data_IF_358816936174
#
_entry.id   IF_358816936174
#
_cell.length_a   1.000
_cell.length_b   1.000
_cell.length_c   1.000
_cell.angle_alpha   90.00
_cell.angle_beta   90.00
_cell.angle_gamma   90.00
#
_symmetry.space_group_name_H-M   'P 1'
#
loop_
_entity.id
_entity.type
_entity.pdbx_description
1 polymer ?
#
# COMPACT_ATOMS: atom_id res chain seq x y z
N UNK A 1 6.78 23.98 -8.21
CA UNK A 1 6.42 22.78 -7.49
C UNK A 1 5.19 22.79 -6.57
N UNK A 2 4.06 21.83 -6.09
CA UNK A 2 2.83 22.00 -5.08
C UNK A 2 3.88 21.62 -3.76
N UNK A 3 3.24 22.17 -2.47
CA UNK A 3 3.65 21.37 -1.25
C UNK A 3 3.97 19.51 -0.99
N UNK A 4 5.21 19.68 -0.96
CA UNK A 4 6.16 18.22 -0.80
C UNK A 4 7.00 18.31 0.69
N UNK A 5 6.81 16.64 0.98
CA UNK A 5 7.76 16.42 1.85
C UNK A 5 8.91 15.73 1.37
N UNK A 6 9.81 15.21 1.76
CA UNK A 6 10.86 14.41 0.97
C UNK A 6 11.90 14.01 2.59
N UNK A 7 12.52 12.68 2.73
CA UNK A 7 13.00 12.14 3.75
C UNK A 7 14.12 10.93 3.44
N UNK A 8 15.60 10.79 3.93
CA UNK A 8 16.44 10.10 3.16
C UNK A 8 16.99 9.99 4.56
N UNK A 9 17.12 8.62 5.38
CA UNK A 9 17.75 8.18 6.07
C UNK A 9 18.90 7.07 5.94
N UNK A 10 19.60 7.59 6.65
CA UNK A 10 21.01 6.00 6.39
C UNK A 10 21.81 5.67 7.82
N UNK A 11 22.00 5.02 8.14
CA UNK A 11 22.12 4.31 9.26
C UNK A 11 21.91 4.53 10.18
N UNK A 12 20.48 4.43 10.21
CA UNK A 12 19.44 5.48 11.78
C UNK A 12 19.18 6.58 11.57
N UNK A 13 19.94 7.42 10.54
CA UNK A 13 19.83 9.05 10.96
C UNK A 13 19.19 9.54 9.68
N UNK A 14 18.24 10.57 10.25
CA UNK A 14 18.19 11.24 9.01
C UNK A 14 19.10 12.30 8.08
N UNK A 15 19.37 12.13 7.22
CA UNK A 15 21.02 13.40 6.35
C UNK A 15 20.16 13.68 5.23
N UNK A 16 18.70 13.72 5.60
CA UNK A 16 18.12 14.92 4.90
C UNK A 16 16.32 14.98 4.54
N UNK A 17 16.25 16.28 4.75
CA UNK A 17 14.73 16.22 5.17
C UNK A 17 14.30 17.58 4.52
N UNK A 18 13.42 17.76 3.73
CA UNK A 18 12.87 18.42 2.65
C UNK A 18 11.44 18.83 2.68
N UNK A 19 10.81 20.37 3.40
CA UNK A 19 9.51 20.53 3.29
C UNK A 19 9.25 21.68 2.35
N UNK A 20 8.63 21.47 1.07
CA UNK A 20 8.41 22.97 0.34
C UNK A 20 6.78 23.19 0.12
N UNK A 21 7.01 24.61 0.77
CA UNK A 21 5.26 24.71 1.06
C UNK A 21 4.83 25.63 -0.18
N UNK A 22 4.27 25.39 -1.23
CA UNK A 22 3.71 26.18 -2.61
C UNK A 22 3.22 27.32 -2.01
N UNK A 23 3.83 28.45 -3.36
CA UNK A 23 2.47 29.64 -3.05
C UNK A 23 1.22 29.01 -4.10
N UNK A 24 0.68 28.25 -4.59
CA UNK A 24 -0.33 28.10 -4.98
C UNK A 24 -1.77 28.07 -3.92
N UNK A 25 -2.50 28.63 -5.13
CA UNK A 25 -3.71 28.99 -3.92
C UNK A 25 -4.60 27.57 -3.61
N UNK A 26 -4.95 27.88 -2.69
CA UNK A 26 -5.71 26.90 -1.62
C UNK A 26 -4.50 26.12 -1.24
N UNK A 27 -3.21 26.24 -1.18
CA UNK A 27 -2.50 25.15 -0.31
C UNK A 27 -2.11 25.55 0.89
N UNK A 28 -1.87 24.73 1.72
CA UNK A 28 -1.34 25.06 3.05
C UNK A 28 0.05 24.48 3.63
N UNK A 29 0.68 25.44 4.09
CA UNK A 29 1.86 25.17 5.02
C UNK A 29 2.21 23.54 4.92
N UNK A 30 3.34 23.51 4.36
CA UNK A 30 3.59 21.86 5.15
C UNK A 30 4.62 22.07 6.53
N UNK A 31 4.38 21.26 6.81
CA UNK A 31 5.43 20.85 8.20
C UNK A 31 5.41 19.27 8.57
N UNK A 32 6.36 19.09 9.22
CA UNK A 32 6.39 17.68 9.64
C UNK A 32 5.42 16.93 10.38
N UNK A 33 4.41 17.18 10.37
CA UNK A 33 3.18 16.83 11.03
C UNK A 33 1.86 16.89 9.88
N UNK A 34 2.08 17.74 8.85
CA UNK A 34 1.36 17.76 7.73
C UNK A 34 0.50 15.73 7.52
N UNK A 35 -0.58 15.76 7.62
CA UNK A 35 -1.22 14.25 7.21
C UNK A 35 -1.78 14.22 5.78
N UNK A 36 -0.90 13.31 5.43
CA UNK A 36 -1.06 12.57 3.77
C UNK A 36 -2.02 11.68 4.04
N UNK A 37 -2.99 10.82 2.95
CA UNK A 37 -3.09 10.00 2.78
C UNK A 37 -2.24 9.07 1.93
N UNK A 38 -1.87 8.05 2.42
CA UNK A 38 -0.74 6.92 2.16
C UNK A 38 -1.43 6.16 0.89
N UNK A 39 -2.78 6.16 0.76
CA UNK A 39 -3.26 4.89 -0.57
C UNK A 39 -3.00 4.02 -0.56
N UNK A 40 -2.48 3.54 -1.54
CA UNK A 40 -1.44 1.92 -1.33
C UNK A 40 0.02 1.71 -0.77
N UNK A 41 0.50 2.54 0.03
CA UNK A 41 1.65 2.94 0.97
C UNK A 41 0.66 1.90 2.28
N UNK A 42 -0.32 2.09 2.02
CA UNK A 42 -0.68 0.88 3.32
C UNK A 42 -0.84 -0.62 2.78
N UNK A 43 -0.43 -0.29 1.80
CA UNK A 43 -0.65 -2.82 1.54
C UNK A 43 0.35 -2.92 2.18
N UNK A 44 1.92 -2.42 2.32
CA UNK A 44 3.50 -3.16 3.01
C UNK A 44 2.52 -3.36 4.31
N UNK A 45 2.17 -2.17 4.80
CA UNK A 45 1.88 -2.42 6.30
C UNK A 45 0.87 -3.07 6.85
N UNK A 46 -0.33 -3.50 5.83
CA UNK A 46 -1.56 -4.16 6.21
C UNK A 46 -0.39 -5.85 5.68
N UNK A 47 0.46 -5.49 4.81
CA UNK A 47 1.36 -6.86 4.42
C UNK A 47 2.51 -7.51 5.71
N UNK A 48 3.03 -7.12 6.43
CA UNK A 48 3.53 -7.16 7.53
C UNK A 48 2.46 -7.44 8.73
N UNK A 49 1.62 -6.90 9.01
CA UNK A 49 0.00 -7.27 9.54
C UNK A 49 -0.29 -8.70 9.66
N UNK A 50 -0.42 -9.54 8.57
CA UNK A 50 -0.76 -10.38 7.90
C UNK A 50 0.44 -11.60 8.41
N UNK A 51 1.70 -10.83 7.88
CA UNK A 51 2.36 -12.05 8.16
C UNK A 51 2.91 -12.13 9.84
N UNK A 52 2.94 -11.33 10.58
CA UNK A 52 3.03 -11.32 11.98
C UNK A 52 1.85 -12.48 12.70
N UNK A 53 0.80 -12.93 11.72
CA UNK A 53 -0.20 -13.29 12.30
C UNK A 53 0.09 -14.90 11.86
N UNK A 54 0.98 -14.93 10.61
CA UNK A 54 1.41 -16.42 9.63
C UNK A 54 2.96 -16.70 11.00
N UNK A 55 3.36 -16.23 11.47
CA UNK A 55 4.24 -16.43 12.20
C UNK A 55 4.14 -17.36 13.65
N UNK A 56 2.93 -16.02 14.03
CA UNK A 56 1.88 -16.94 15.48
C UNK A 56 1.06 -18.03 15.05
N UNK A 57 1.51 -18.85 13.48
CA UNK A 57 0.77 -19.77 12.87
C UNK A 57 -0.41 -19.92 12.77
N UNK A 58 -1.46 -18.71 12.71
CA UNK A 58 -2.97 -18.06 12.16
C UNK A 58 -3.21 -18.60 11.20
N UNK A 59 -2.12 -18.96 10.22
CA UNK A 59 -2.49 -19.43 8.70
C UNK A 59 -1.44 -19.71 8.15
N UNK A 60 -1.38 -20.76 7.27
CA UNK A 60 -0.48 -21.03 6.43
C UNK A 60 -0.33 -20.09 4.87
N UNK A 61 0.39 -19.84 4.14
CA UNK A 61 0.39 -19.01 2.91
C UNK A 61 -0.86 -19.64 1.98
N UNK A 62 -0.62 -21.13 1.92
CA UNK A 62 -1.05 -21.85 0.77
C UNK A 62 -2.19 -22.04 1.30
N UNK A 63 -3.02 -21.94 2.55
CA UNK A 63 -4.48 -22.20 3.16
C UNK A 63 -5.36 -21.38 2.43
N UNK A 64 -6.61 -21.91 1.91
CA UNK A 64 -7.67 -21.16 1.79
C UNK A 64 -8.67 -20.57 2.65
N UNK A 65 -8.17 -18.98 1.91
CA UNK A 65 -8.91 -17.80 2.81
C UNK A 65 -10.12 -18.22 2.90
N UNK A 66 -11.07 -18.90 2.31
CA UNK A 66 -12.32 -19.20 2.28
C UNK A 66 -12.98 -20.21 3.68
N UNK A 67 -11.77 -21.00 4.50
CA UNK A 67 -11.97 -21.31 6.08
C UNK A 67 -12.43 -20.35 7.09
N UNK A 68 -12.43 -19.18 6.38
CA UNK A 68 -12.19 -18.18 7.64
C UNK A 68 -13.67 -17.29 6.62
N UNK A 69 -13.48 -16.79 5.71
CA UNK A 69 -14.69 -15.71 4.95
C UNK A 69 -14.94 -16.95 3.76
N UNK A 70 -16.67 -17.70 4.29
CA UNK A 70 -17.09 -18.66 2.85
C UNK A 70 -17.10 -18.06 2.35
N UNK A 71 -17.83 -17.14 1.73
CA UNK A 71 -18.37 -16.17 0.64
C UNK A 71 -16.94 -16.50 -0.18
N UNK A 72 -16.08 -16.11 0.06
CA UNK A 72 -14.83 -16.46 -1.04
C UNK A 72 -14.76 -17.65 -1.93
N UNK A 73 -15.22 -18.91 -1.25
CA UNK A 73 -15.59 -20.49 -2.23
C UNK A 73 -16.84 -19.78 -2.84
N UNK A 74 -17.26 -19.12 -2.76
CA UNK A 74 -18.85 -19.11 -3.82
C UNK A 74 -18.37 -18.21 -4.96
N UNK A 75 -17.36 -17.44 -5.19
CA UNK A 75 -16.83 -16.42 -6.26
C UNK A 75 -16.73 -17.16 -7.86
N UNK A 76 -17.01 -16.16 -8.59
CA UNK A 76 -17.07 -16.67 -10.05
C UNK A 76 -16.12 -15.93 -11.01
N UNK A 77 -15.95 -16.56 -11.78
CA UNK A 77 -14.57 -16.22 -12.63
C UNK A 77 -15.13 -15.58 -14.23
N UNK A 78 -14.59 -14.71 -14.55
CA UNK A 78 -15.18 -14.15 -15.57
C UNK A 78 -15.03 -15.22 -16.74
N UNK A 79 -15.55 -15.62 -17.82
CA UNK A 79 -15.43 -16.66 -19.03
C UNK A 79 -15.62 -16.00 -20.39
N UNK A 80 -15.70 -14.89 -20.55
CA UNK A 80 -16.23 -14.08 -21.54
C UNK A 80 -17.06 -14.35 -22.36
N UNK A 81 -17.48 -13.63 -23.12
CA UNK A 81 -19.34 -13.35 -23.88
C UNK A 81 -20.12 -12.96 -22.55
N UNK A 82 -19.51 -12.21 -21.46
CA UNK A 82 -20.25 -11.91 -20.48
C UNK A 82 -20.91 -13.11 -19.54
N UNK A 83 -20.20 -14.54 -19.89
CA UNK A 83 -20.45 -15.90 -18.90
C UNK A 83 -19.65 -15.75 -17.98
N UNK A 84 -19.55 -16.87 -16.62
CA UNK A 84 -18.90 -16.82 -15.59
C UNK A 84 -18.49 -18.69 -15.28
N UNK A 85 -17.70 -18.65 -14.81
CA UNK A 85 -17.32 -20.17 -14.69
C UNK A 85 -17.20 -20.39 -12.96
N UNK A 86 -16.85 -21.11 -12.22
CA UNK A 86 -17.22 -21.62 -10.80
C UNK A 86 -15.29 -21.54 -10.82
N UNK A 87 -14.73 -21.52 -9.32
CA UNK A 87 -13.58 -21.24 -9.23
C UNK A 87 -12.85 -22.86 -9.40
N UNK A 88 -12.13 -23.16 -10.14
CA UNK A 88 -11.09 -24.45 -10.12
C UNK A 88 -10.16 -24.52 -8.84
N UNK A 89 -10.15 -23.44 -8.03
CA UNK A 89 -8.83 -23.40 -7.11
C UNK A 89 -9.10 -22.29 -5.93
N UNK A 90 -9.44 -22.77 -4.85
CA UNK A 90 -9.82 -21.33 -3.89
C UNK A 90 -8.56 -20.58 -3.87
N UNK A 91 -8.84 -19.45 -3.79
CA UNK A 91 -8.03 -18.11 -3.02
C UNK A 91 -7.22 -18.55 -1.79
N UNK A 92 -6.26 -18.27 -1.83
CA UNK A 92 -4.93 -18.70 -0.59
C UNK A 92 -4.63 -16.76 -0.03
N UNK A 93 -4.34 -17.44 1.29
CA UNK A 93 -3.68 -15.92 1.58
C UNK A 93 -2.19 -15.65 0.84
N UNK A 94 -1.57 -16.50 0.19
CA UNK A 94 -0.53 -15.83 -0.91
C UNK A 94 -1.12 -15.40 -2.00
N UNK A 95 -1.91 -15.68 -2.50
CA UNK A 95 -2.82 -15.09 -3.62
C UNK A 95 -3.40 -13.81 -3.39
N UNK A 96 -3.87 -13.31 -2.38
CA UNK A 96 -4.05 -12.15 -1.82
C UNK A 96 -3.02 -11.35 -1.59
N UNK A 97 -2.09 -11.58 -1.12
CA UNK A 97 -0.45 -11.18 -0.63
C UNK A 97 0.45 -10.26 -1.56
N UNK A 98 -0.06 -11.43 -3.07
CA UNK A 98 1.35 -11.50 -4.06
C UNK A 98 0.04 -10.91 -5.24
N UNK A 99 -1.46 -10.71 -5.29
CA UNK A 99 -2.22 -9.95 -5.87
C UNK A 99 -2.64 -10.69 -7.43
N UNK A 100 -2.56 -12.24 -6.92
CA UNK A 100 -3.14 -13.47 -8.00
C UNK A 100 -4.27 -13.64 -7.84
N UNK A 101 -5.09 -12.99 -6.80
CA UNK A 101 -6.41 -14.04 -6.53
C UNK A 101 -7.35 -13.80 -7.67
N UNK A 102 -7.35 -12.86 -8.63
CA UNK A 102 -7.93 -12.76 -9.37
C UNK A 102 -8.98 -11.26 -9.07
N UNK A 103 -9.37 -10.90 -7.67
CA UNK A 103 -10.08 -9.82 -7.51
C UNK A 103 -9.42 -8.32 -7.86
N UNK A 104 -10.09 -7.70 -8.77
CA UNK A 104 -9.67 -6.69 -9.41
C UNK A 104 -10.47 -5.59 -8.35
N UNK A 105 -11.27 -4.36 -8.93
CA UNK A 105 -11.54 -3.24 -8.14
C UNK A 105 -11.10 -2.18 -8.68
N UNK A 106 -9.87 -2.12 -9.05
CA UNK A 106 -9.73 -0.61 -10.04
C UNK A 106 -9.66 -1.34 -11.21
N UNK A 107 -10.69 -0.22 -11.98
CA UNK A 107 -10.98 -1.05 -13.49
C UNK A 107 -10.16 0.16 -14.48
N UNK A 108 -9.01 1.12 -14.08
CA UNK A 108 -8.20 1.55 -14.38
C UNK A 108 -8.62 2.82 -14.75
N UNK A 109 -9.89 3.37 -14.50
CA UNK A 109 -10.93 4.48 -14.19
C UNK A 109 -10.59 4.53 -12.83
N UNK A 110 -10.30 5.58 -11.90
CA UNK A 110 -10.92 5.68 -10.78
C UNK A 110 -11.66 7.28 -11.34
N UNK A 111 -12.28 6.62 -12.17
CA UNK A 111 -13.52 7.71 -12.50
C UNK A 111 -14.85 7.20 -11.89
N UNK A 112 -15.48 7.64 -10.93
CA UNK A 112 -16.48 7.45 -10.31
C UNK A 112 -17.38 6.67 -10.72
N UNK A 113 -17.50 5.24 -11.80
CA UNK A 113 -18.38 4.28 -12.01
C UNK A 113 -17.65 3.02 -11.70
N UNK A 114 -18.33 1.96 -11.62
CA UNK A 114 -17.88 0.58 -11.51
C UNK A 114 -17.66 0.37 -10.05
N UNK A 115 -16.83 -0.71 -9.87
CA UNK A 115 -16.68 -1.55 -7.92
C UNK A 115 -16.30 -0.18 -6.73
N UNK A 116 -15.26 0.48 -7.13
CA UNK A 116 -14.64 1.27 -6.49
C UNK A 116 -15.66 2.44 -6.02
N UNK A 117 -16.26 2.43 -6.73
CA UNK A 117 -17.62 3.77 -6.09
C UNK A 117 -18.32 2.88 -5.53
N UNK A 118 -19.05 1.82 -5.62
CA UNK A 118 -19.81 0.98 -4.55
C UNK A 118 -19.08 0.27 -3.25
N UNK A 119 -17.47 0.23 -3.81
CA UNK A 119 -16.39 0.46 -2.06
C UNK A 119 -16.95 1.49 -1.22
N UNK A 120 -16.83 3.06 -1.93
CA UNK A 120 -16.76 3.93 -1.21
C UNK A 120 -17.99 3.99 -0.77
N UNK A 121 -18.81 3.68 -0.81
CA UNK A 121 -20.82 3.56 -0.16
C UNK A 121 -20.61 2.70 1.06
N UNK A 122 -19.84 1.78 1.44
CA UNK A 122 -19.90 0.71 2.48
C UNK A 122 -19.16 1.51 3.68
N UNK A 123 -19.72 0.79 4.72
CA UNK A 123 -19.35 0.93 6.05
C UNK A 123 -18.48 0.40 6.61
N UNK A 124 -18.32 -0.99 5.81
CA UNK A 124 -17.10 -1.92 6.63
C UNK A 124 -17.14 -2.97 5.89
N UNK A 125 -15.68 -3.45 6.27
CA UNK A 125 -15.11 -4.86 5.43
C UNK A 125 -16.11 -6.02 5.50
N UNK A 126 -16.31 -5.66 6.09
CA UNK A 126 -18.15 -7.41 6.11
C UNK A 126 -18.91 -7.42 4.80
N UNK A 127 -19.19 -5.52 4.45
CA UNK A 127 -19.93 -5.21 3.76
C UNK A 127 -19.30 -5.42 2.02
N UNK A 128 -18.15 -5.21 2.28
CA UNK A 128 -16.68 -5.53 1.10
C UNK A 128 -16.95 -6.94 0.86
N UNK A 129 -16.58 -7.47 1.24
CA UNK A 129 -16.75 -9.41 1.28
C UNK A 129 -18.41 -9.52 0.46
N UNK A 130 -19.61 -9.03 1.00
CA UNK A 130 -20.85 -8.97 0.58
C UNK A 130 -20.84 -8.79 -0.68
N UNK A 131 -20.43 -7.26 -1.29
CA UNK A 131 -20.04 -6.71 -2.47
C UNK A 131 -19.34 -7.70 -3.28
N UNK A 132 -18.47 -8.37 -2.83
CA UNK A 132 -17.09 -8.96 -3.36
C UNK A 132 -17.71 -10.66 -4.22
N UNK A 133 -18.73 -10.98 -3.25
CA UNK A 133 -19.32 -12.48 -3.28
C UNK A 133 -20.08 -12.30 -4.58
N UNK A 134 -20.84 -11.14 -4.88
CA UNK A 134 -21.62 -11.01 -6.41
C UNK A 134 -21.02 -10.61 -7.46
N UNK A 135 -19.82 -10.52 -7.76
CA UNK A 135 -18.57 -9.75 -8.83
C UNK A 135 -17.97 -10.73 -8.83
N UNK A 136 -18.47 -11.10 -10.09
CA UNK A 136 -16.89 -11.83 -11.05
C UNK A 136 -15.48 -11.56 -10.72
N UNK A 137 -14.84 -12.56 -10.83
CA UNK A 137 -13.23 -12.12 -10.48
C UNK A 137 -12.92 -12.03 -11.95
N UNK A 138 -11.39 -11.73 -11.85
CA UNK A 138 -10.64 -11.55 -13.92
C UNK A 138 -9.78 -12.86 -14.15
N UNK A 139 -9.88 -13.56 -13.40
CA UNK A 139 -9.21 -14.87 -13.93
C UNK A 139 -9.57 -15.87 -13.07
N UNK A 140 -8.75 -17.08 -12.69
CA UNK A 140 -8.62 -17.82 -11.93
C UNK A 140 -7.71 -17.71 -10.81
N UNK A 141 -7.68 -18.13 -9.83
CA UNK A 141 -6.52 -17.77 -8.69
C UNK A 141 -5.07 -18.25 -8.61
N UNK A 142 -4.38 -17.81 -9.14
CA UNK A 142 -3.27 -17.73 -9.38
C UNK A 142 -2.43 -17.51 -10.23
N UNK A 143 -3.43 -17.69 -11.74
CA UNK A 143 -3.17 -17.68 -12.83
C UNK A 143 -2.27 -16.46 -13.38
N UNK A 144 -2.58 -15.23 -13.01
CA UNK A 144 -2.07 -13.95 -13.20
C UNK A 144 -2.18 -13.12 -12.17
N UNK A 145 -0.89 -11.41 -12.48
CA UNK A 145 -1.18 -10.71 -11.50
C UNK A 145 -2.34 -9.75 -12.22
N UNK A 146 -3.17 -9.30 -10.60
CA UNK A 146 -4.27 -8.20 -10.79
C UNK A 146 -4.48 -7.43 -10.18
N UNK A 147 -3.98 -6.73 -10.19
CA UNK A 147 -3.66 -5.25 -8.85
C UNK A 147 -5.09 -4.58 -8.69
N UNK A 148 -5.40 -5.01 -7.24
CA UNK A 148 -6.76 -5.02 -6.91
C UNK A 148 -6.91 -4.95 -5.36
N UNK A 149 -7.98 -5.22 -5.02
CA UNK A 149 -9.29 -4.96 -3.61
C UNK A 149 -8.59 -6.77 -3.01
N UNK A 150 -7.38 -7.05 -3.13
CA UNK A 150 -6.94 -8.37 -2.66
C UNK A 150 -6.66 -8.10 -0.88
N UNK A 151 -5.67 -6.71 -0.85
CA UNK A 151 -5.17 -6.28 0.40
C UNK A 151 -6.72 -5.86 1.02
N UNK A 152 -7.91 -5.46 1.00
CA UNK A 152 -8.36 -5.11 1.84
C UNK A 152 -9.46 -6.17 1.93
N UNK A 153 -9.61 -7.04 1.53
CA UNK A 153 -10.21 -8.67 2.11
C UNK A 153 -9.41 -9.30 2.91
N UNK A 154 -7.71 -9.17 2.70
CA UNK A 154 -6.40 -9.07 4.01
C UNK A 154 -7.09 -8.83 5.31
N UNK A 155 -7.29 -7.23 5.20
CA UNK A 155 -7.83 -6.42 6.33
C UNK A 155 -8.73 -7.45 7.27
N UNK A 156 -10.08 -8.05 6.36
CA UNK A 156 -10.74 -8.68 6.82
C UNK A 156 -10.69 -9.97 7.43
N UNK A 157 -9.60 -10.42 6.61
CA UNK A 157 -9.10 -11.94 7.06
C UNK A 157 -8.24 -11.89 8.51
N UNK A 158 -7.42 -10.27 8.46
CA UNK A 158 -6.50 -10.21 10.04
C UNK A 158 -7.65 -9.68 10.93
N UNK A 159 -9.20 -9.73 10.90
CA UNK A 159 -9.71 -9.12 11.96
C UNK A 159 -10.56 -10.50 12.63
N UNK A 160 -10.75 -10.93 11.22
CA UNK A 160 -11.17 -12.49 11.84
C UNK A 160 -9.77 -13.60 12.80
N UNK A 161 -9.06 -13.30 11.98
CA UNK A 161 -7.82 -14.10 12.84
C UNK A 161 -7.43 -13.62 13.90
N UNK A 162 -6.77 -12.53 14.24
CA UNK A 162 -6.61 -11.65 15.37
C UNK A 162 -8.20 -11.42 16.34
N UNK A 163 -9.14 -11.64 16.11
CA UNK A 163 -10.90 -11.51 16.69
C UNK A 163 -10.47 -10.16 17.59
N UNK A 164 -10.44 -8.83 16.62
CA UNK A 164 -10.74 -7.57 16.56
C UNK A 164 -10.32 -7.15 15.69
N UNK A 165 -10.70 -5.51 15.71
CA UNK A 165 -11.06 -4.75 14.75
C UNK A 165 -9.63 -4.71 14.03
N UNK A 166 -9.80 -4.25 12.82
CA UNK A 166 -8.50 -4.62 11.81
C UNK A 166 -7.84 -2.81 12.30
N UNK A 167 -7.76 -1.72 12.42
CA UNK A 167 -7.58 -0.59 13.02
C UNK A 167 -6.56 -0.89 14.39
N UNK A 168 -7.72 -1.59 15.28
CA UNK A 168 -6.54 -2.05 16.68
C UNK A 168 -5.73 -3.08 16.51
N UNK A 169 -5.63 -4.26 15.60
CA UNK A 169 -4.55 -5.05 15.64
C UNK A 169 -3.73 -4.18 15.15
N UNK A 170 -3.38 -3.16 13.96
CA UNK A 170 -2.48 -2.40 13.37
C UNK A 170 -1.78 -1.49 14.70
N UNK A 171 -2.83 -0.45 15.10
CA UNK A 171 -2.02 0.27 16.54
C UNK A 171 -1.41 -0.73 17.51
N UNK A 172 -2.21 -1.65 17.94
CA UNK A 172 -0.97 -2.42 19.17
C UNK A 172 -0.18 -3.33 18.36
N UNK A 173 0.03 -4.11 17.15
CA UNK A 173 0.91 -4.75 16.78
C UNK A 173 2.01 -4.12 15.77
N UNK A 174 1.77 -2.86 15.24
CA UNK A 174 2.80 -1.56 14.27
C UNK A 174 2.80 -0.34 14.88
N UNK A 175 1.91 0.13 15.14
CA UNK A 175 1.76 1.91 15.28
C UNK A 175 2.24 2.07 16.63
N UNK A 176 1.83 1.37 17.79
CA UNK A 176 2.11 2.41 19.23
C UNK A 176 4.02 1.42 19.18
N UNK A 177 4.05 0.09 19.40
CA UNK A 177 5.73 -0.26 18.94
C UNK A 177 6.93 0.76 18.40
N UNK A 178 6.41 1.16 17.01
CA UNK A 178 7.03 2.29 16.28
C UNK A 178 7.15 3.72 16.46
N UNK A 179 6.08 4.01 17.43
CA UNK A 179 5.56 5.58 17.92
C UNK A 179 5.00 6.13 16.61
N UNK A 180 4.14 5.58 16.10
CA UNK A 180 3.42 6.05 15.16
C UNK A 180 2.10 6.56 15.28
N UNK A 181 2.44 7.82 15.89
CA UNK A 181 1.45 8.40 16.40
C UNK A 181 0.44 9.07 15.31
N UNK A 182 0.16 9.28 14.35
CA UNK A 182 -0.47 10.28 13.68
C UNK A 182 -0.77 9.03 12.24
N UNK A 183 -0.81 7.78 12.27
CA UNK A 183 -1.02 6.90 11.32
C UNK A 183 -2.26 6.25 11.82
N UNK A 184 -3.24 6.20 11.21
CA UNK A 184 -4.70 5.69 11.15
C UNK A 184 -5.50 5.61 9.70
N UNK A 185 -6.39 5.16 9.87
CA UNK A 185 -7.87 4.97 9.01
C UNK A 185 -8.78 6.01 8.61
N UNK A 186 -8.75 7.27 9.86
CA UNK A 186 -9.55 7.96 9.94
C UNK A 186 -8.85 9.38 10.20
N UNK A 187 -9.43 10.79 9.65
CA UNK A 187 -9.01 11.95 10.27
C UNK A 187 -9.87 12.39 11.61
N UNK A 188 -9.01 12.39 12.66
CA UNK A 188 -9.76 13.51 14.09
C UNK A 188 -9.27 14.86 13.56
N UNK A 189 -10.24 15.83 14.43
CA UNK A 189 -10.44 17.24 14.28
C UNK A 189 -9.17 17.56 13.96
N UNK A 190 -8.13 17.44 15.28
CA UNK A 190 -6.88 18.10 14.57
C UNK A 190 -6.36 17.90 13.22
N UNK A 191 -5.98 16.94 13.05
CA UNK A 191 -5.40 15.90 11.85
C UNK A 191 -6.10 16.64 10.47
N UNK A 192 -7.15 17.01 10.54
CA UNK A 192 -8.28 18.41 9.71
C UNK A 192 -7.31 19.45 9.15
N UNK A 193 -6.92 20.25 10.52
CA UNK A 193 -5.98 21.46 10.13
C UNK A 193 -4.72 21.28 9.69
N UNK A 194 -4.00 20.06 9.27
CA UNK A 194 -3.28 19.52 9.04
C UNK A 194 -2.90 18.82 7.74
N UNK A 195 -4.28 18.25 7.30
CA UNK A 195 -4.32 17.61 6.45
C UNK A 195 -3.82 18.22 5.19
N UNK A 196 -3.04 17.47 4.02
CA UNK A 196 -2.54 18.23 2.68
C UNK A 196 -3.91 18.10 1.63
N UNK A 197 -3.75 19.36 1.06
CA UNK A 197 -5.02 19.59 0.05
C UNK A 197 -4.73 18.82 -1.64
N UNK A 198 -5.59 18.27 -1.51
CA UNK A 198 -5.40 17.43 -3.24
C UNK A 198 -5.22 18.76 -4.05
N UNK A 199 -4.27 18.38 -4.87
CA UNK A 199 -4.60 19.13 -6.40
C UNK A 199 -4.13 17.87 -7.38
N UNK A 200 -5.22 18.72 -8.38
CA UNK A 200 -5.72 18.22 -9.55
C UNK A 200 -4.66 18.55 -10.95
N UNK A 201 -4.53 18.06 -11.61
CA UNK A 201 -3.47 18.35 -12.51
C UNK A 201 -4.24 18.24 -14.11
N UNK A 202 -4.99 19.19 -14.93
CA UNK A 202 -5.52 19.52 -15.85
C UNK A 202 -4.73 19.75 -16.77
N UNK A 203 -4.78 19.67 -18.39
CA UNK A 203 -4.08 20.35 -19.11
C UNK A 203 -2.94 20.78 -19.07
N UNK A 204 -2.08 20.28 -18.21
CA UNK A 204 -1.12 21.02 -17.53
C UNK A 204 -1.08 22.13 -16.77
N UNK A 205 -2.02 22.33 -15.90
CA UNK A 205 -2.30 23.84 -14.99
C UNK A 205 -2.88 22.63 -13.99
N UNK A 206 -2.83 23.44 -12.67
CA UNK A 206 -2.85 23.27 -11.76
C UNK A 206 -3.83 23.56 -11.12
N UNK A 207 -4.87 23.04 -10.29
CA UNK A 207 -6.29 23.85 -9.55
C UNK A 207 -6.61 22.93 -7.89
N UNK A 208 -6.96 23.60 -7.07
CA UNK A 208 -7.44 22.51 -6.54
C UNK A 208 -8.51 21.45 -6.24
N UNK A 209 -8.37 20.26 -5.69
CA UNK A 209 -8.89 18.94 -5.84
C UNK A 209 -10.63 19.54 -5.11
N UNK A 210 -11.65 18.72 -5.64
CA UNK A 210 -13.08 19.01 -4.62
C UNK A 210 -13.27 18.18 -4.41
N UNK A 211 -14.14 18.22 -3.04
CA UNK A 211 -14.30 17.18 -2.36
C UNK A 211 -15.09 15.83 -2.92
N UNK A 212 -15.49 15.80 -3.83
CA UNK A 212 -16.06 14.53 -5.00
C UNK A 212 -14.56 13.80 -5.53
N UNK A 213 -13.54 14.31 -6.11
CA UNK A 213 -12.12 13.86 -6.31
C UNK A 213 -11.60 13.68 -5.33
N UNK A 214 -11.79 13.60 -4.10
CA UNK A 214 -10.81 13.12 -2.83
C UNK A 214 -12.01 12.02 -2.62
N UNK A 215 -11.61 10.86 -3.31
CA UNK A 215 -11.97 9.60 -3.56
C UNK A 215 -12.08 8.46 -2.04
N UNK A 216 -11.39 9.29 -0.71
CA UNK A 216 -11.09 8.74 0.23
C UNK A 216 -12.14 8.75 1.24
N UNK A 217 -12.87 7.81 1.87
CA UNK A 217 -13.82 8.29 2.91
C UNK A 217 -12.80 8.61 4.28
N UNK A 218 -13.00 10.05 4.63
CA UNK A 218 -11.93 10.40 6.25
C UNK A 218 -12.96 10.69 7.31
N UNK A 219 -14.52 10.08 7.54
CA UNK A 219 -15.03 10.60 7.78
C UNK A 219 -15.00 10.28 9.33
N UNK A 220 -14.53 10.75 10.54
CA UNK A 220 -14.23 10.44 12.13
C UNK A 220 -14.74 9.14 12.52
N UNK A 221 -15.59 8.41 11.76
CA UNK A 221 -16.64 7.06 12.69
C UNK A 221 -16.61 6.05 11.42
N UNK A 222 -15.79 6.43 10.56
CA UNK A 222 -15.56 5.33 9.64
C UNK A 222 -15.35 3.86 9.89
N UNK A 223 -16.01 3.14 9.66
CA UNK A 223 -15.52 1.37 10.55
C UNK A 223 -14.93 0.88 9.05
N UNK A 224 -14.97 1.21 7.80
CA UNK A 224 -14.76 0.60 6.43
C UNK A 224 -12.33 0.85 6.43
N UNK A 225 -11.82 -0.06 7.11
CA UNK A 225 -11.00 -0.01 7.36
C UNK A 225 -10.04 -1.04 5.93
N UNK A 226 -10.01 0.05 4.68
CA UNK A 226 -9.28 -0.42 3.73
C UNK A 226 -7.98 -0.64 3.51
N UNK A 227 -7.53 -1.89 4.04
CA UNK A 227 -6.21 -2.45 4.31
C UNK A 227 -5.36 -2.23 2.96
N UNK A 228 -5.74 -1.97 1.79
CA UNK A 228 -5.12 -1.31 0.36
C UNK A 228 -5.06 0.04 0.39
N UNK A 229 -5.59 1.15 0.78
CA UNK A 229 -6.04 2.05 0.62
C UNK A 229 -5.97 3.17 1.55
N UNK A 230 -6.39 2.89 3.21
CA UNK A 230 -7.80 3.89 3.70
C UNK A 230 -6.41 4.39 5.00
N UNK A 231 -5.46 4.20 4.77
CA UNK A 231 -4.56 4.84 5.76
C UNK A 231 -3.87 6.57 5.42
N UNK A 232 -4.06 7.11 6.74
CA UNK A 232 -3.25 8.59 6.83
C UNK A 232 -2.41 8.28 7.51
N UNK A 233 -1.04 9.28 7.00
CA UNK A 233 -0.15 8.92 7.81
C UNK A 233 0.86 10.82 7.75
N UNK A 234 1.76 10.66 8.27
CA UNK A 234 2.91 11.81 8.52
C UNK A 234 4.17 11.29 7.91
N UNK A 235 5.31 12.23 7.19
CA UNK A 235 6.32 11.76 6.89
C UNK A 235 7.36 10.81 7.91
N UNK A 236 7.01 11.14 9.05
CA UNK A 236 8.10 11.09 10.33
C UNK A 236 7.44 9.54 11.02
N UNK A 237 6.40 8.91 10.65
CA UNK A 237 5.63 7.91 11.05
C UNK A 237 6.00 6.56 9.97
N UNK A 238 5.58 7.05 8.49
CA UNK A 238 5.79 6.54 7.69
C UNK A 238 7.90 6.05 7.47
N UNK A 239 8.05 7.10 7.87
CA UNK A 239 9.44 6.62 7.90
C UNK A 239 10.11 5.98 9.49
N UNK A 240 9.10 5.92 11.01
CA UNK A 240 9.74 4.69 11.47
C UNK A 240 9.29 3.28 10.91
N UNK A 241 8.17 3.28 10.36
CA UNK A 241 8.12 2.09 9.02
C UNK A 241 8.88 1.34 8.37
N UNK A 242 9.39 2.62 7.56
CA UNK A 242 10.71 2.23 6.39
C UNK A 242 11.89 1.70 7.39
N UNK A 243 12.58 2.84 8.38
CA UNK A 243 13.75 1.64 9.73
C UNK A 243 13.29 0.96 10.48
N UNK A 244 12.20 0.31 11.08
CA UNK A 244 12.12 -0.97 11.35
C UNK A 244 12.28 -1.80 9.60
N UNK A 245 11.68 -2.08 8.92
CA UNK A 245 11.93 -2.57 7.83
C UNK A 245 13.83 -2.35 7.43
N UNK A 246 14.25 -1.58 7.54
CA UNK A 246 16.02 -1.22 7.62
C UNK A 246 16.62 -1.85 8.23
N UNK A 247 16.14 -1.86 10.19
CA UNK A 247 16.35 -2.74 10.92
C UNK A 247 16.11 -3.97 11.23
N UNK A 248 15.65 -4.79 9.80
CA UNK A 248 15.19 -6.17 9.81
C UNK A 248 13.71 -6.86 10.65
N UNK A 249 13.15 -5.90 11.12
CA UNK A 249 12.08 -6.29 11.41
C UNK A 249 11.48 -5.81 13.31
N UNK A 250 13.32 -4.55 13.17
CA UNK A 250 13.28 -4.60 14.73
C UNK A 250 12.50 -3.00 14.82
N UNK A 251 11.72 -3.00 16.20
CA UNK A 251 11.10 -1.58 16.78
C UNK A 251 12.55 -0.75 16.81
N UNK A 252 12.36 0.11 17.74
CA UNK A 252 13.31 1.34 18.32
C UNK A 252 13.93 1.30 19.55
N UNK A 253 12.43 0.25 21.01
CA UNK A 253 12.70 -0.17 21.80
C UNK A 253 13.77 -1.59 21.68
N UNK A 254 13.89 -2.01 20.41
CA UNK A 254 14.20 -3.71 20.53
C UNK A 254 13.43 -4.97 20.46
N UNK A 255 11.72 -4.16 20.25
CA UNK A 255 11.35 -5.00 20.06
C UNK A 255 11.40 -5.81 18.81
N UNK A 256 10.76 -7.24 18.41
CA UNK A 256 10.74 -7.65 17.04
C UNK A 256 9.42 -7.81 16.57
N UNK A 257 8.97 -6.93 15.49
CA UNK A 257 7.72 -6.86 14.88
C UNK A 257 7.76 -8.05 13.94
N UNK A 258 8.85 -8.18 13.00
CA UNK A 258 8.52 -9.16 12.30
C UNK A 258 10.04 -9.90 11.60
N UNK A 259 10.39 -11.26 11.78
CA UNK A 259 10.93 -11.85 12.00
C UNK A 259 12.12 -11.50 10.67
N UNK A 260 13.57 -11.37 10.82
CA UNK A 260 14.18 -11.03 9.45
C UNK A 260 13.43 -12.42 8.72
N UNK A 261 13.62 -13.61 8.81
CA UNK A 261 13.25 -14.63 7.55
C UNK A 261 12.02 -14.53 6.96
N UNK A 262 11.08 -14.31 7.74
CA UNK A 262 9.60 -13.44 7.42
C UNK A 262 9.59 -12.34 6.35
N UNK A 263 10.47 -11.05 6.60
CA UNK A 263 10.85 -10.38 5.88
C UNK A 263 11.25 -10.98 4.52
N UNK A 264 12.46 -11.62 4.44
CA UNK A 264 13.11 -12.09 3.34
C UNK A 264 12.02 -12.81 2.21
N UNK A 265 10.92 -13.61 3.37
CA UNK A 265 9.81 -14.36 2.42
C UNK A 265 8.95 -13.39 2.11
N UNK A 266 9.16 -12.40 2.61
CA UNK A 266 7.78 -11.12 1.90
C UNK A 266 8.69 -10.27 0.41
N UNK A 267 10.38 -10.63 0.53
CA UNK A 267 10.93 -9.87 -0.69
C UNK A 267 11.82 -10.88 -1.20
N UNK A 268 10.91 -12.39 -1.75
CA UNK A 268 11.01 -13.22 -2.42
C UNK A 268 10.42 -13.23 -3.66
N UNK A 269 10.72 -13.37 -4.86
CA UNK A 269 10.15 -13.67 -6.17
C UNK A 269 8.58 -14.53 -5.72
N UNK A 270 7.42 -13.78 -5.70
CA UNK A 270 6.27 -15.04 -5.42
C UNK A 270 5.71 -14.73 -6.79
N UNK A 271 5.86 -13.99 -8.09
CA UNK A 271 4.86 -14.53 -8.91
C UNK A 271 5.98 -15.03 -10.16
N UNK A 272 6.72 -15.82 -9.67
CA UNK A 272 7.55 -16.78 -10.68
C UNK A 272 6.79 -17.82 -11.57
N UNK A 273 7.07 -17.58 -13.12
CA UNK A 273 5.96 -18.02 -13.70
C UNK A 273 4.47 -17.64 -14.23
N UNK A 274 3.99 -16.48 -13.62
CA UNK A 274 3.07 -16.08 -12.81
C UNK A 274 2.80 -14.58 -14.43
N UNK A 275 2.22 -14.56 -15.24
CA UNK A 275 1.97 -12.62 -15.73
C UNK A 275 2.03 -11.63 -15.19
N UNK A 276 1.89 -10.77 -15.62
CA UNK A 276 1.60 -9.45 -15.55
C UNK A 276 1.86 -8.54 -15.21
N UNK A 277 2.90 -9.21 -13.71
CA UNK A 277 4.01 -7.83 -13.23
C UNK A 277 5.09 -7.57 -13.64
N UNK A 278 6.13 -8.28 -14.42
CA UNK A 278 7.72 -7.92 -15.03
C UNK A 278 7.28 -7.56 -16.40
N UNK A 279 5.89 -7.75 -17.10
CA UNK A 279 5.92 -7.42 -18.61
C UNK A 279 6.09 -5.50 -18.29
N UNK A 280 4.89 -5.20 -17.34
CA UNK A 280 4.99 -3.57 -16.69
C UNK A 280 6.20 -3.17 -16.57
N UNK A 281 6.91 -3.65 -15.64
CA UNK A 281 7.77 -2.90 -14.92
C UNK A 281 9.18 -3.55 -14.59
N UNK A 282 10.01 -4.36 -16.00
CA UNK A 282 11.20 -4.06 -16.38
C UNK A 282 12.33 -4.20 -14.81
N UNK A 283 13.00 -5.23 -15.07
CA UNK A 283 13.78 -5.32 -13.75
C UNK A 283 13.30 -5.60 -12.49
N UNK A 284 12.29 -5.28 -12.28
CA UNK A 284 11.31 -5.43 -10.77
C UNK A 284 10.78 -6.96 -10.62
N UNK A 285 10.66 -7.85 -9.43
CA UNK A 285 9.86 -9.05 -8.92
C UNK A 285 8.90 -8.10 -8.04
N UNK A 286 8.20 -8.83 -7.89
CA UNK A 286 7.00 -8.42 -7.11
C UNK A 286 6.60 -10.11 -5.79
N UNK A 287 7.10 -9.73 -4.40
CA UNK A 287 6.95 -10.39 -2.88
C UNK A 287 5.63 -10.57 -2.85
N UNK A 288 5.68 -10.58 -1.04
CA UNK A 288 4.39 -10.19 -0.79
C UNK A 288 4.05 -9.00 -0.22
N UNK A 289 3.28 -8.13 -0.68
CA UNK A 289 3.04 -6.68 -0.67
C UNK A 289 4.74 -5.94 -0.67
N UNK A 290 4.98 -6.06 -1.41
CA UNK A 290 6.79 -5.36 -1.99
C UNK A 290 6.84 -5.76 -3.56
N UNK A 291 7.13 -4.44 -4.21
CA UNK A 291 8.12 -5.06 -5.16
C UNK A 291 9.31 -4.73 -4.96
N UNK A 292 10.49 -4.92 -5.58
CA UNK A 292 11.90 -5.01 -5.18
C UNK A 292 12.69 -5.38 -6.76
N UNK A 293 13.74 -4.65 -6.58
CA UNK A 293 14.43 -4.65 -8.39
C UNK A 293 15.55 -5.84 -7.67
N UNK A 294 15.42 -7.06 -8.65
CA UNK A 294 16.06 -8.13 -9.18
C UNK A 294 17.52 -7.67 -10.41
N UNK A 295 16.89 -6.66 -11.24
CA UNK A 295 17.93 -6.51 -12.44
C UNK A 295 17.94 -5.52 -12.84
N UNK A 296 18.79 -4.65 -11.94
CA UNK A 296 19.57 -3.32 -12.44
C UNK A 296 19.72 -2.62 -13.92
N UNK A 297 20.20 -3.80 -14.63
CA UNK A 297 20.88 -3.36 -15.82
C UNK A 297 19.39 -3.50 -16.58
N UNK A 298 18.26 -3.98 -16.48
CA UNK A 298 17.05 -4.07 -17.04
C UNK A 298 15.95 -2.96 -16.67
N UNK A 299 16.34 -2.61 -15.95
CA UNK A 299 15.74 -1.09 -14.92
C UNK A 299 16.28 -0.06 -15.67
N UNK A 300 17.53 0.15 -15.83
CA UNK A 300 18.20 1.01 -16.61
C UNK A 300 18.34 2.39 -15.96
N UNK A 301 18.46 2.86 -14.36
CA UNK A 301 19.00 3.42 -13.68
C UNK A 301 19.82 2.84 -12.39
N UNK A 302 20.46 3.66 -12.10
CA UNK A 302 21.60 3.37 -11.48
C UNK A 302 21.04 2.59 -9.90
N UNK A 303 19.86 2.32 -9.77
CA UNK A 303 19.65 1.81 -8.27
C UNK A 303 20.56 0.52 -8.46
N UNK A 304 20.51 0.24 -6.68
CA UNK A 304 21.29 -1.62 -6.80
C UNK A 304 20.20 -2.66 -6.18
N UNK A 305 20.43 -3.85 -7.16
CA UNK A 305 19.62 -4.75 -7.21
C UNK A 305 19.14 -4.79 -5.36
N UNK A 306 17.69 -5.60 -5.07
CA UNK A 306 17.63 -5.72 -3.81
C UNK A 306 16.72 -4.42 -3.29
N UNK A 307 16.48 -3.50 -3.47
CA UNK A 307 15.94 -2.32 -3.03
C UNK A 307 14.54 -2.56 -3.80
N UNK A 308 13.68 -1.98 -2.16
CA UNK A 308 12.48 -2.77 -2.54
C UNK A 308 11.26 -1.60 -1.97
N UNK A 309 10.17 -1.31 -2.16
CA UNK A 309 9.35 -0.03 -1.85
C UNK A 309 8.03 -0.07 -2.35
N UNK A 310 7.24 0.89 -2.27
CA UNK A 310 5.65 0.96 -2.72
C UNK A 310 5.76 2.28 -3.32
N UNK A 311 4.73 2.96 -3.58
CA UNK A 311 4.00 3.86 -3.81
C UNK A 311 2.48 4.37 -3.81
N UNK A 312 1.98 5.58 -3.31
CA UNK A 312 0.43 5.45 -3.45
C UNK A 312 -0.18 6.66 -4.54
N UNK A 313 -1.44 6.25 -4.50
CA UNK A 313 -1.80 6.91 -5.66
C UNK A 313 -1.76 8.41 -6.21
N UNK A 314 -1.47 9.43 -5.40
CA UNK A 314 -1.31 10.75 -4.82
C UNK A 314 0.28 11.32 -4.59
N UNK A 315 0.74 10.29 -5.62
CA UNK A 315 2.12 10.65 -5.39
C UNK A 315 3.46 10.79 -4.52
N UNK A 316 3.11 10.04 -3.40
CA UNK A 316 3.44 9.51 -2.39
C UNK A 316 4.45 7.93 -2.73
N UNK A 317 5.44 8.45 -1.81
CA UNK A 317 6.25 6.67 -2.16
C UNK A 317 7.27 7.01 -1.43
N UNK A 318 8.14 5.37 -1.59
CA UNK A 318 9.16 4.97 -0.56
C UNK A 318 10.03 3.95 -1.08
N UNK A 319 11.29 3.90 -0.88
CA UNK A 319 12.34 2.90 -1.00
C UNK A 319 12.83 1.99 0.22
N UNK A 320 13.34 1.47 -0.04
CA UNK A 320 14.37 1.08 1.28
C UNK A 320 15.59 0.26 0.38
N UNK A 321 17.11 0.38 0.75
CA UNK A 321 17.70 0.13 0.48
C UNK A 321 19.06 -0.73 1.31
N UNK A 322 18.61 -2.08 1.56
CA UNK A 322 19.07 -2.76 2.69
C UNK A 322 20.26 -2.78 3.07
N UNK A 323 21.34 -2.57 1.81
CA UNK A 323 22.43 -2.53 1.57
C UNK A 323 23.47 -1.79 2.34
N UNK A 324 22.84 -0.19 1.73
CA UNK A 324 23.54 1.02 1.77
C UNK A 324 23.05 1.19 3.42
N UNK A 325 21.80 0.54 4.06
CA UNK A 325 21.19 0.55 5.34
C UNK A 325 20.19 1.99 5.31
N UNK A 326 19.57 2.28 4.11
CA UNK A 326 18.84 3.51 3.88
C UNK A 326 17.60 3.21 3.13
N UNK A 327 16.90 4.43 3.58
CA UNK A 327 15.41 4.69 2.82
C UNK A 327 15.13 5.67 3.02
N UNK A 328 13.93 6.17 1.80
CA UNK A 328 13.70 7.56 1.21
C UNK A 328 12.24 7.30 1.57
N UNK A 329 11.46 8.76 1.95
CA UNK A 329 9.90 8.68 1.86
C UNK A 329 9.86 10.10 1.33
N UNK A 330 8.87 10.16 0.23
CA UNK A 330 8.77 11.53 -0.80
C UNK A 330 6.84 11.82 -0.11
N UNK A 331 6.31 12.55 0.09
CA UNK A 331 4.60 12.41 0.02
C UNK A 331 4.48 14.03 -0.56
N UNK A 332 3.82 14.07 -1.39
CA UNK A 332 2.85 15.31 -1.93
C UNK A 332 1.35 14.48 -2.45
N UNK A 333 0.36 15.69 -2.64
CA UNK A 333 -0.92 14.95 -2.71
C UNK A 333 -1.54 16.03 -3.94
N UNK A 334 -1.15 15.23 -4.90
CA UNK A 334 -1.25 15.20 -6.46
C UNK A 334 -1.78 14.42 -7.16
N UNK A 335 -2.85 14.46 -7.91
CA UNK A 335 -3.70 13.95 -9.07
C UNK A 335 -3.13 14.53 -10.63
N UNK A 336 -3.10 13.51 -12.00
CA UNK A 336 -2.94 12.15 -11.40
C UNK A 336 -1.45 11.96 -10.94
N UNK A 337 -0.98 10.37 -10.70
CA UNK A 337 0.31 10.43 -9.98
C UNK A 337 1.36 10.52 -10.93
N UNK A 338 2.13 10.88 -10.07
CA UNK A 338 3.55 11.14 -11.39
C UNK A 338 4.79 10.40 -10.57
N UNK A 339 4.56 9.09 -11.50
CA UNK A 339 6.58 8.48 -11.25
C UNK A 339 7.07 9.19 -11.72
N UNK A 340 7.36 10.23 -12.52
CA UNK A 340 8.50 10.80 -12.80
C UNK A 340 9.20 11.62 -11.27
N UNK A 341 8.90 11.66 -10.72
CA UNK A 341 9.00 12.55 -9.13
C UNK A 341 9.83 10.97 -8.52
N UNK A 342 9.19 9.92 -8.47
CA UNK A 342 9.82 8.89 -7.39
C UNK A 342 11.43 8.76 -8.31
N UNK A 343 11.14 8.61 -9.64
CA UNK A 343 12.60 8.27 -10.39
C UNK A 343 13.51 9.04 -10.56
N UNK A 344 13.52 10.48 -10.66
CA UNK A 344 14.18 11.67 -10.27
C UNK A 344 14.67 11.70 -9.08
N UNK A 345 13.88 11.60 -7.77
CA UNK A 345 14.32 11.83 -6.58
C UNK A 345 15.36 10.46 -6.34
N UNK A 346 14.86 9.15 -6.74
CA UNK A 346 16.02 8.04 -6.52
C UNK A 346 17.28 8.13 -7.29
N UNK A 347 17.21 8.55 -8.21
CA UNK A 347 18.29 8.82 -9.30
C UNK A 347 19.32 10.29 -8.68
N UNK A 348 18.78 11.23 -7.94
CA UNK A 348 19.40 11.99 -7.66
C UNK A 348 20.28 11.29 -6.05
N UNK A 349 19.51 10.30 -5.69
CA UNK A 349 19.87 9.73 -4.20
C UNK A 349 20.87 9.37 -4.41
N UNK A 350 20.98 8.14 -5.28
CA UNK A 350 22.23 7.07 -5.79
C UNK A 350 23.29 8.11 -6.67
N UNK A 351 23.09 9.19 -7.08
CA UNK A 351 24.21 10.17 -7.69
C UNK A 351 25.06 10.84 -6.69
N UNK A 352 24.20 11.30 -5.36
CA UNK A 352 25.14 11.46 -4.49
C UNK A 352 26.27 11.08 -3.49
N UNK A 353 25.40 9.44 -3.82
CA UNK A 353 25.60 8.70 -2.63
C UNK A 353 27.39 7.63 -3.76
N UNK A 354 27.77 8.35 -4.55
CA UNK A 354 28.87 7.95 -5.69
C UNK A 354 29.98 8.92 -5.17
#
# INVERSE_FOLDING_TARGET
CLSNVALLASDGKVVYHHAATSKFPGDRPITEKTVFPIWSMSKPITSVAAMILHERGAFKLDDPVSTIIPQLAKLRVKAGGGKTEPLKKQITYRDLLRHSSGIAGYDGSFDQQGTWKEVMELDSLVELIDLLEVKPIEHQPGKKHTYGLSTAVMGRAIEILSGQPFDKFLEREIFKPLGMEYTRFYLTEQDRGRFQPLFVKLKGKFRPGTPAEDELYYAPKSSLFLGGEGLVSTLGDYGRFCQMLVDRGKAPNGKQIILPKTLDLMLSDQLEGIPGYGDARKGYAFGLGFYFLEDTKKEGQNSPNGIFGWGGYHTTHFWIDPKNKLYAVFMARLYPYNGKTQTEFRKAVYEALK
#
